data_IF_256098113578
#
_entry.id   IF_256098113578
#
_cell.length_a   1.000
_cell.length_b   1.000
_cell.length_c   1.000
_cell.angle_alpha   90.00
_cell.angle_beta   90.00
_cell.angle_gamma   90.00
#
_symmetry.space_group_name_H-M   'P 1'
#
loop_
_entity.id
_entity.type
_entity.pdbx_description
1 polymer ?
#
# COMPACT_ATOMS: atom_id res chain seq x y z
N UNK A 1 9.13 -75.15 28.26
CA UNK A 1 8.03 -74.47 26.65
C UNK A 1 7.42 -73.47 27.17
N UNK A 2 7.35 -72.11 26.94
CA UNK A 2 7.14 -71.29 28.00
C UNK A 2 5.69 -70.68 27.64
N UNK A 3 4.88 -70.78 27.85
CA UNK A 3 3.45 -70.10 27.79
C UNK A 3 3.28 -68.58 26.59
N UNK A 4 2.93 -68.44 25.37
CA UNK A 4 2.78 -67.30 24.96
C UNK A 4 1.66 -66.41 25.78
N UNK A 5 1.87 -65.06 25.87
CA UNK A 5 1.01 -64.39 26.37
C UNK A 5 0.15 -63.56 25.40
N UNK A 6 -1.43 -63.47 25.15
CA UNK A 6 -1.85 -63.04 23.97
C UNK A 6 -2.02 -61.60 24.30
N UNK A 7 -1.22 -60.62 23.35
CA UNK A 7 -1.18 -59.09 22.90
C UNK A 7 -2.45 -58.95 23.68
N UNK A 8 -2.86 -57.80 24.03
CA UNK A 8 -3.81 -56.96 24.56
C UNK A 8 -4.15 -56.39 23.07
N UNK A 9 -5.24 -56.51 22.78
CA UNK A 9 -5.98 -55.53 21.74
C UNK A 9 -6.26 -54.33 22.47
N UNK A 10 -5.70 -53.10 21.73
CA UNK A 10 -6.35 -51.92 22.56
C UNK A 10 -8.23 -51.59 22.60
N UNK A 11 -8.55 -51.11 23.41
CA UNK A 11 -10.05 -51.12 23.67
C UNK A 11 -10.96 -50.10 22.26
N UNK A 12 -11.92 -51.06 21.89
CA UNK A 12 -12.22 -50.36 20.67
C UNK A 12 -13.33 -48.64 20.81
N UNK A 13 -13.04 -47.90 22.12
CA UNK A 13 -13.46 -47.03 22.45
C UNK A 13 -12.40 -45.97 21.89
N UNK A 14 -10.78 -46.24 21.73
CA UNK A 14 -10.14 -45.33 21.28
C UNK A 14 -10.12 -44.91 19.56
N UNK A 15 -10.99 -45.89 18.95
CA UNK A 15 -11.51 -45.92 17.60
C UNK A 15 -12.62 -44.76 17.38
N UNK A 16 -12.98 -44.21 18.24
CA UNK A 16 -14.61 -42.93 18.17
C UNK A 16 -13.85 -41.80 18.23
N UNK A 17 -12.58 -41.24 18.64
CA UNK A 17 -12.13 -39.73 18.96
C UNK A 17 -11.81 -39.17 17.66
N UNK A 18 -11.17 -39.83 16.37
CA UNK A 18 -10.50 -39.00 15.60
C UNK A 18 -11.55 -38.57 14.15
N UNK A 19 -13.03 -38.80 14.24
CA UNK A 19 -13.91 -37.70 13.59
C UNK A 19 -12.93 -36.02 13.60
N UNK A 20 -11.85 -36.49 13.54
CA UNK A 20 -11.49 -35.12 12.48
C UNK A 20 -12.87 -34.67 11.52
N UNK A 21 -13.38 -34.00 12.09
CA UNK A 21 -14.74 -33.05 11.33
C UNK A 21 -13.92 -32.11 10.15
N UNK A 22 -13.55 -32.95 8.77
CA UNK A 22 -13.34 -32.17 7.74
C UNK A 22 -14.67 -31.10 7.38
N UNK A 23 -14.73 -29.67 8.20
CA UNK A 23 -15.32 -28.88 8.44
C UNK A 23 -14.33 -28.36 6.59
N UNK A 24 -15.14 -28.03 5.40
CA UNK A 24 -14.79 -27.41 4.29
C UNK A 24 -14.08 -26.45 4.81
N UNK A 25 -12.51 -25.74 4.60
CA UNK A 25 -12.05 -24.53 5.09
C UNK A 25 -12.83 -23.68 4.93
N UNK A 26 -13.94 -23.27 6.05
CA UNK A 26 -14.82 -22.33 5.79
C UNK A 26 -13.54 -20.97 5.65
N UNK A 27 -13.68 -20.78 3.98
CA UNK A 27 -12.84 -19.69 3.66
C UNK A 27 -12.48 -18.33 4.73
N UNK A 28 -11.25 -18.52 5.38
CA UNK A 28 -10.77 -18.09 6.43
C UNK A 28 -10.77 -16.61 6.04
N UNK A 29 -11.65 -15.71 7.03
CA UNK A 29 -11.99 -14.55 6.59
C UNK A 29 -10.20 -13.43 5.85
N UNK A 30 -11.03 -13.03 5.13
CA UNK A 30 -9.81 -12.49 4.23
C UNK A 30 -9.16 -11.13 4.93
N UNK A 31 -8.00 -11.45 5.53
CA UNK A 31 -7.14 -10.65 6.16
C UNK A 31 -7.86 -8.91 5.51
N UNK A 32 -7.71 -8.00 6.94
CA UNK A 32 -8.16 -6.63 6.13
C UNK A 32 -6.98 -6.14 5.34
N UNK A 33 -6.91 -5.22 4.36
CA UNK A 33 -6.13 -4.26 4.11
C UNK A 33 -5.16 -3.44 4.83
N UNK A 34 -3.82 -3.46 4.82
CA UNK A 34 -3.33 -2.23 5.84
C UNK A 34 -4.13 -0.47 5.23
N UNK A 35 -4.87 -0.41 6.32
CA UNK A 35 -4.85 0.89 6.23
C UNK A 35 -3.97 2.20 5.92
N UNK A 36 -3.09 1.98 6.44
CA UNK A 36 -1.36 2.77 6.04
C UNK A 36 -1.29 2.68 4.72
N UNK A 37 -1.68 1.39 3.60
CA UNK A 37 -1.57 1.15 2.09
C UNK A 37 -2.51 1.20 1.44
N UNK A 38 -4.08 2.11 2.27
CA UNK A 38 -4.93 2.39 1.25
C UNK A 38 -4.89 3.91 1.58
N UNK A 39 -4.29 4.61 2.77
CA UNK A 39 -3.85 5.91 3.20
C UNK A 39 -3.08 6.50 2.13
N UNK A 40 -1.39 5.95 2.09
CA UNK A 40 -0.99 6.16 1.08
C UNK A 40 -1.05 5.89 -0.26
N UNK A 41 -2.21 5.03 -0.71
CA UNK A 41 -2.49 4.70 -2.32
C UNK A 41 -3.76 6.32 -2.39
N UNK A 42 -4.45 6.74 -1.72
CA UNK A 42 -5.31 8.07 -1.56
C UNK A 42 -4.69 9.35 -2.09
N UNK A 43 -3.27 9.28 -1.22
CA UNK A 43 -2.50 10.50 -0.97
C UNK A 43 -1.57 10.30 -2.40
N UNK A 44 -1.25 9.24 -2.84
CA UNK A 44 -0.80 9.07 -4.20
C UNK A 44 -1.53 9.54 -5.69
N UNK A 45 -3.05 9.23 -5.70
CA UNK A 45 -4.12 9.54 -6.45
C UNK A 45 -4.33 10.91 -6.60
N UNK A 46 -4.22 11.13 -5.06
CA UNK A 46 -4.49 13.42 -4.86
C UNK A 46 -3.23 14.05 -5.55
N UNK A 47 -1.82 13.43 -5.43
CA UNK A 47 -0.84 13.91 -6.07
C UNK A 47 -0.66 13.83 -7.18
N UNK A 48 -1.42 12.87 -8.21
CA UNK A 48 -1.20 12.38 -9.30
C UNK A 48 -2.36 13.74 -10.04
N UNK A 49 -3.68 13.67 -9.22
CA UNK A 49 -4.19 14.87 -9.66
C UNK A 49 -4.15 16.24 -9.79
N UNK A 50 -3.20 16.24 -8.60
CA UNK A 50 -2.82 18.01 -8.86
C UNK A 50 -1.62 17.71 -9.92
N UNK A 51 -0.42 17.07 -9.96
CA UNK A 51 0.61 16.93 -10.96
C UNK A 51 -0.13 17.36 -12.45
N UNK A 52 -1.41 16.33 -12.86
CA UNK A 52 -2.11 15.87 -13.83
C UNK A 52 -2.75 17.81 -14.06
N UNK A 53 -3.04 18.02 -13.07
CA UNK A 53 -4.17 19.68 -13.46
C UNK A 53 -3.02 20.82 -13.66
N UNK A 54 -2.03 20.76 -12.71
CA UNK A 54 -0.68 21.47 -13.15
C UNK A 54 -0.56 21.68 -14.27
N UNK A 55 0.09 20.28 -14.89
CA UNK A 55 0.09 19.69 -16.45
C UNK A 55 -0.43 20.46 -17.35
N UNK A 56 -1.78 20.71 -17.22
CA UNK A 56 -2.53 20.86 -18.34
C UNK A 56 -2.85 21.97 -18.51
N UNK A 57 -2.82 22.98 -17.21
CA UNK A 57 -3.12 23.94 -17.10
C UNK A 57 -1.62 25.39 -17.62
N UNK A 58 -0.59 24.40 -17.21
CA UNK A 58 0.72 25.02 -18.31
C UNK A 58 0.63 24.70 -19.32
N UNK A 59 0.23 23.41 -19.94
CA UNK A 59 0.05 23.14 -21.76
C UNK A 59 -0.66 24.33 -22.05
N UNK A 60 -2.09 24.57 -21.20
CA UNK A 60 -3.28 25.63 -21.92
C UNK A 60 -2.59 26.94 -21.93
N UNK A 61 -1.62 27.52 -21.01
CA UNK A 61 -1.02 28.72 -21.59
C UNK A 61 0.09 28.67 -22.31
N UNK A 62 0.72 27.55 -22.90
CA UNK A 62 1.90 27.21 -23.69
C UNK A 62 1.23 27.29 -25.25
N UNK A 63 0.04 27.72 -25.19
CA UNK A 63 -1.00 27.98 -26.64
C UNK A 63 -0.84 29.00 -27.42
N UNK A 64 -0.05 30.09 -26.74
CA UNK A 64 0.36 31.72 -27.07
C UNK A 64 -0.98 32.88 -27.22
N UNK A 65 -1.55 32.40 -26.27
CA UNK A 65 -3.18 33.57 -26.17
C UNK A 65 -3.12 34.01 -24.54
N UNK A 66 -2.45 34.93 -24.63
CA UNK A 66 -2.00 34.96 -23.17
C UNK A 66 -2.79 36.32 -22.63
N UNK A 67 -4.19 36.06 -21.93
CA UNK A 67 -5.32 36.66 -21.39
C UNK A 67 -4.51 37.26 -19.66
N UNK A 68 -5.29 38.69 -20.03
CA UNK A 68 -4.68 38.65 -18.33
C UNK A 68 -5.29 37.93 -17.07
N UNK A 69 -6.44 37.06 -17.36
CA UNK A 69 -7.26 35.79 -16.68
C UNK A 69 -6.17 34.69 -16.56
N UNK A 70 -5.69 34.40 -17.21
CA UNK A 70 -4.51 33.72 -17.41
C UNK A 70 -3.26 33.27 -16.56
N UNK A 71 -3.06 34.46 -15.75
CA UNK A 71 -2.42 34.94 -14.70
C UNK A 71 -3.12 34.27 -13.41
N UNK A 72 -4.38 33.99 -13.20
CA UNK A 72 -4.58 33.78 -11.99
C UNK A 72 -4.69 31.48 -12.51
N UNK A 73 -5.27 31.23 -13.57
CA UNK A 73 -4.72 29.59 -14.02
C UNK A 73 -3.14 29.58 -13.69
N UNK A 74 -1.71 30.33 -14.18
CA UNK A 74 -0.48 30.09 -13.88
C UNK A 74 -0.70 30.23 -12.55
N UNK A 75 -1.21 30.90 -11.89
CA UNK A 75 -1.26 31.23 -10.14
C UNK A 75 -1.73 29.60 -9.00
N UNK A 76 -2.99 29.25 -9.72
CA UNK A 76 -3.19 28.60 -9.13
C UNK A 76 -2.04 26.92 -10.01
N UNK A 77 -1.88 26.94 -10.62
CA UNK A 77 -0.89 25.46 -11.41
C UNK A 77 0.33 25.65 -10.48
N UNK A 78 1.12 26.61 -10.16
CA UNK A 78 2.10 26.99 -9.29
C UNK A 78 1.47 26.16 -7.95
N UNK A 79 0.30 27.09 -7.14
CA UNK A 79 0.19 26.90 -5.75
C UNK A 79 -0.58 25.08 -6.15
N UNK A 80 -0.72 24.24 -7.08
CA UNK A 80 -0.78 22.59 -7.50
C UNK A 80 0.00 22.31 -6.81
N UNK A 81 1.13 22.64 -7.71
CA UNK A 81 2.51 21.86 -7.83
C UNK A 81 3.03 21.94 -6.65
N UNK A 82 3.12 23.39 -6.21
CA UNK A 82 3.74 23.23 -4.48
C UNK A 82 3.01 22.37 -3.25
N UNK A 83 1.10 22.08 -3.49
CA UNK A 83 0.93 21.50 -2.67
C UNK A 83 1.08 19.85 -2.95
N UNK A 84 1.91 19.53 -4.06
CA UNK A 84 1.92 18.16 -4.89
C UNK A 84 3.09 17.30 -3.99
N UNK A 85 4.29 18.03 -3.62
CA UNK A 85 5.65 18.30 -2.68
C UNK A 85 4.70 17.34 -1.37
N UNK A 86 3.98 18.51 -0.60
CA UNK A 86 3.84 17.83 0.87
C UNK A 86 2.94 16.08 0.93
N UNK A 87 2.39 16.30 -0.23
CA UNK A 87 1.39 15.30 -0.45
C UNK A 87 2.14 13.95 -0.84
N UNK A 88 3.43 13.85 -2.05
CA UNK A 88 3.88 12.82 -2.36
C UNK A 88 4.83 12.81 -1.04
N UNK A 89 5.34 13.61 -0.60
CA UNK A 89 6.00 13.32 0.95
C UNK A 89 5.08 12.57 1.46
N UNK A 90 4.09 12.68 1.80
CA UNK A 90 3.26 11.89 2.92
C UNK A 90 2.47 10.41 2.33
N UNK A 91 2.63 10.76 1.23
CA UNK A 91 2.25 9.27 0.13
C UNK A 91 3.19 8.28 0.25
N UNK A 92 4.47 8.97 0.62
CA UNK A 92 6.10 8.19 0.32
C UNK A 92 6.41 7.14 1.79
N UNK A 93 5.92 8.09 2.75
CA UNK A 93 6.29 7.67 4.38
C UNK A 93 5.38 6.73 4.85
N UNK A 94 3.91 7.08 4.45
CA UNK A 94 2.91 5.91 4.59
C UNK A 94 3.02 4.69 4.03
N UNK A 95 4.01 4.96 2.53
CA UNK A 95 3.94 3.77 1.75
C UNK A 95 5.10 2.94 2.49
N UNK A 96 6.06 3.42 2.89
CA UNK A 96 7.15 2.70 3.51
C UNK A 96 6.81 2.32 4.44
N UNK A 97 5.91 2.86 5.70
CA UNK A 97 5.17 2.47 7.03
C UNK A 97 4.15 1.09 6.20
N UNK A 98 3.76 1.15 5.34
CA UNK A 98 2.77 0.16 4.85
C UNK A 98 3.64 -1.18 4.41
N UNK A 99 4.61 -0.84 3.85
CA UNK A 99 5.45 -2.09 3.67
C UNK A 99 6.32 -2.72 4.78
N UNK A 100 6.60 -1.72 5.90
CA UNK A 100 7.14 -2.13 7.16
C UNK A 100 5.72 -3.19 7.62
N UNK A 101 5.01 -2.64 8.14
CA UNK A 101 3.95 -3.39 8.45
C UNK A 101 3.67 -4.90 7.06
N UNK A 102 3.41 -4.73 6.44
CA UNK A 102 3.11 -6.17 5.13
C UNK A 102 4.68 -6.93 5.33
N UNK A 103 6.20 -6.88 6.00
CA UNK A 103 7.17 -7.41 5.76
C UNK A 103 7.12 -7.85 7.53
N UNK A 104 6.17 -7.00 8.55
CA UNK A 104 6.03 -8.01 10.24
C UNK A 104 5.17 -8.85 9.89
N UNK A 105 5.44 -10.11 10.15
CA UNK A 105 4.57 -11.00 10.65
C UNK A 105 4.12 -10.56 11.69
N UNK A 106 2.53 -10.99 11.95
CA UNK A 106 1.85 -10.59 13.16
C UNK A 106 1.88 -11.92 14.14
N UNK A 107 2.62 -11.24 15.24
CA UNK A 107 3.05 -12.15 16.37
C UNK A 107 1.97 -13.20 16.90
N UNK A 108 0.58 -12.95 16.83
CA UNK A 108 0.08 -13.96 17.37
C UNK A 108 -0.74 -14.77 16.50
N UNK A 109 -0.54 -14.40 15.01
CA UNK A 109 -1.18 -15.39 14.10
C UNK A 109 0.01 -15.61 12.85
N UNK A 110 0.68 -14.87 12.63
CA UNK A 110 2.45 -15.58 11.66
C UNK A 110 1.84 -15.32 10.33
N UNK A 111 0.51 -14.63 9.82
CA UNK A 111 0.48 -14.41 8.05
C UNK A 111 0.93 -12.99 8.71
N UNK A 112 1.15 -12.49 6.84
CA UNK A 112 1.59 -11.07 6.66
C UNK A 112 0.49 -10.69 6.12
N UNK A 113 0.39 -8.99 6.11
CA UNK A 113 -0.60 -8.14 5.67
C UNK A 113 -0.67 -8.07 4.30
N UNK A 114 -2.12 -7.72 3.93
CA UNK A 114 -2.75 -8.10 2.20
C UNK A 114 -2.30 -6.16 1.68
N UNK A 115 -1.54 -5.90 0.54
CA UNK A 115 -1.34 -4.52 0.27
C UNK A 115 -0.06 -3.99 -0.32
N UNK A 116 1.23 -4.76 -0.19
CA UNK A 116 2.20 -4.43 -0.40
C UNK A 116 2.21 -4.09 -1.64
N UNK A 117 2.02 -4.59 -2.59
CA UNK A 117 1.33 -4.07 -3.75
C UNK A 117 1.29 -2.57 -4.16
N UNK A 118 0.12 -1.86 -3.44
CA UNK A 118 -0.54 -1.03 -2.94
C UNK A 118 0.57 0.08 -2.80
N UNK A 119 1.68 -0.23 -1.28
CA UNK A 119 2.15 0.78 -0.52
C UNK A 119 3.13 1.00 -1.71
N UNK A 120 3.93 0.11 -2.49
CA UNK A 120 4.86 -0.10 -3.87
C UNK A 120 4.32 0.76 -5.27
N UNK A 121 3.20 1.02 -5.51
CA UNK A 121 3.04 1.52 -6.05
C UNK A 121 2.66 2.92 -5.97
N UNK A 122 2.01 3.34 -4.72
CA UNK A 122 2.23 4.69 -3.96
C UNK A 122 3.56 5.35 -3.83
N UNK A 123 4.46 4.53 -3.59
CA UNK A 123 5.96 4.96 -3.65
C UNK A 123 6.91 5.28 -4.70
N UNK A 124 6.22 4.59 -5.67
CA UNK A 124 6.73 4.88 -7.34
C UNK A 124 6.13 5.91 -7.91
N UNK A 125 4.84 6.30 -7.88
CA UNK A 125 4.43 8.22 -8.26
C UNK A 125 4.38 8.91 -7.42
N UNK A 126 5.03 8.64 -5.67
CA UNK A 126 5.29 10.00 -5.19
C UNK A 126 6.95 10.00 -5.48
N UNK A 127 7.72 9.11 -6.08
CA UNK A 127 9.15 9.37 -6.33
C UNK A 127 9.44 10.32 -7.07
N UNK A 128 8.79 10.46 -8.32
CA UNK A 128 9.49 11.76 -9.41
C UNK A 128 9.40 12.97 -8.96
N UNK A 129 8.13 13.77 -8.58
CA UNK A 129 8.06 14.61 -8.21
C UNK A 129 9.13 14.76 -6.77
N UNK A 130 9.20 14.30 -5.67
CA UNK A 130 10.12 14.39 -4.54
C UNK A 130 11.89 14.15 -5.13
N UNK A 131 12.03 13.24 -6.50
CA UNK A 131 13.14 13.15 -7.02
C UNK A 131 13.63 14.30 -7.54
N UNK A 132 12.68 15.27 -8.08
CA UNK A 132 12.81 16.53 -9.08
C UNK A 132 12.99 18.00 -7.82
N UNK A 133 12.10 17.72 -7.01
CA UNK A 133 12.52 18.91 -5.98
C UNK A 133 14.07 18.99 -4.99
N UNK A 134 14.61 17.55 -4.69
CA UNK A 134 16.27 17.46 -4.20
C UNK A 134 16.81 17.65 -5.41
N UNK A 135 16.44 17.49 -6.77
CA UNK A 135 17.33 17.87 -7.92
C UNK A 135 17.26 19.44 -8.01
N UNK A 136 16.24 19.87 -7.88
CA UNK A 136 16.22 21.19 -7.93
C UNK A 136 17.04 22.06 -6.90
N UNK A 137 16.62 21.45 -5.48
CA UNK A 137 17.15 21.91 -4.53
C UNK A 137 19.24 21.94 -4.56
N UNK A 138 19.29 20.99 -5.34
CA UNK A 138 21.05 20.71 -5.10
C UNK A 138 22.06 21.92 -6.17
N UNK A 139 20.72 22.13 -6.91
CA UNK A 139 21.13 23.22 -8.19
C UNK A 139 20.79 24.71 -7.91
N UNK A 140 20.34 24.68 -6.86
CA UNK A 140 20.23 25.99 -6.05
C UNK A 140 21.15 26.46 -5.05
N UNK A 141 21.93 25.56 -4.56
CA UNK A 141 23.14 26.01 -3.82
C UNK A 141 24.36 26.02 -4.68
#
# INVERSE_FOLDING_TARGET
MRPQNPTPEPPAALRAGSMVRDDPPRAAPSRPFSTAAIVSLAFAVVCCLLLCAAAVAYWYLGRGEYRAEDALVLLAAVGMGMLALPCAAVAFVAGAVGMVQCLRPDARTGRTCRGMWMAVVSMLVALPPLAYAIWAQLNAM
#
